data_IF_851662937292
#
_entry.id   IF_851662937292
#
_cell.length_a   1.000
_cell.length_b   1.000
_cell.length_c   1.000
_cell.angle_alpha   90.00
_cell.angle_beta   90.00
_cell.angle_gamma   90.00
#
_symmetry.space_group_name_H-M   'P 1'
#
loop_
_entity.id
_entity.type
_entity.pdbx_description
1 polymer ?
#
# COMPACT_ATOMS: atom_id res chain seq x y z
N UNK A 1 -19.54 4.58 -12.12
CA UNK A 1 -19.63 4.40 -10.98
C UNK A 1 -18.93 4.82 -10.15
N UNK A 2 -18.50 5.54 -8.80
CA UNK A 2 -17.41 5.04 -7.93
C UNK A 2 -16.63 3.65 -7.77
N UNK A 3 -18.08 3.21 -7.14
CA UNK A 3 -17.73 1.73 -6.45
C UNK A 3 -16.59 0.86 -8.17
N UNK A 4 -17.30 1.35 -9.22
CA UNK A 4 -16.56 0.52 -10.13
C UNK A 4 -15.06 0.66 -10.44
N UNK A 5 -14.85 1.78 -9.75
CA UNK A 5 -13.24 2.22 -10.14
C UNK A 5 -12.72 1.97 -8.89
N UNK A 6 -13.13 2.01 -7.70
CA UNK A 6 -12.38 1.65 -7.11
C UNK A 6 -11.78 -0.32 -7.13
N UNK A 7 -12.80 -1.04 -7.50
CA UNK A 7 -12.85 -2.08 -7.71
C UNK A 7 -11.40 -2.48 -8.95
N UNK A 8 -11.67 -1.64 -10.07
CA UNK A 8 -10.71 -1.74 -11.15
C UNK A 8 -8.81 -0.95 -10.30
N UNK A 9 -8.98 -0.31 -9.50
CA UNK A 9 -7.58 0.64 -8.34
C UNK A 9 -7.71 -0.87 -7.93
N UNK A 10 -8.39 -1.61 -7.16
CA UNK A 10 -8.14 -2.92 -6.56
C UNK A 10 -6.96 -3.95 -7.45
N UNK A 11 -7.61 -4.10 -8.65
CA UNK A 11 -7.45 -5.27 -9.95
C UNK A 11 -5.79 -4.91 -9.84
N UNK A 12 -5.85 -3.87 -10.13
CA UNK A 12 -4.35 -2.83 -10.69
C UNK A 12 -3.78 -2.78 -9.58
N UNK A 13 -3.72 -3.03 -8.16
CA UNK A 13 -3.11 -3.08 -7.29
C UNK A 13 -2.49 -4.50 -6.91
N UNK A 14 -3.72 -5.65 -7.07
CA UNK A 14 -3.04 -7.09 -6.55
C UNK A 14 -2.11 -7.18 -8.06
N UNK A 15 -2.43 -6.64 -9.62
CA UNK A 15 -1.27 -7.22 -10.37
C UNK A 15 -0.57 -6.50 -10.04
N UNK A 16 0.07 -5.60 -9.77
CA UNK A 16 1.38 -4.83 -9.24
C UNK A 16 1.85 -5.70 -8.29
N UNK A 17 0.87 -6.20 -7.29
CA UNK A 17 1.59 -7.20 -6.54
C UNK A 17 1.99 -8.33 -6.90
N UNK A 18 1.06 -8.74 -7.99
CA UNK A 18 1.77 -9.77 -8.63
C UNK A 18 3.03 -9.89 -9.52
N UNK A 19 2.61 -8.77 -10.26
CA UNK A 19 4.30 -8.27 -11.06
C UNK A 19 5.49 -8.08 -10.07
N UNK A 20 5.23 -8.02 -8.86
CA UNK A 20 6.31 -7.68 -7.96
C UNK A 20 6.81 -9.67 -7.16
N UNK A 21 5.54 -10.02 -7.33
CA UNK A 21 6.06 -11.46 -6.86
C UNK A 21 7.01 -12.57 -7.92
N UNK A 22 6.36 -12.14 -9.40
CA UNK A 22 6.53 -13.36 -10.61
C UNK A 22 6.92 -12.11 -12.05
N UNK A 23 8.43 -11.96 -12.17
CA UNK A 23 9.13 -11.31 -12.88
C UNK A 23 8.38 -11.60 -14.53
N UNK A 24 8.45 -12.84 -14.99
CA UNK A 24 8.39 -13.39 -16.15
C UNK A 24 6.99 -14.20 -16.54
N UNK A 25 6.54 -14.45 -15.64
CA UNK A 25 5.37 -15.68 -15.95
C UNK A 25 4.03 -15.21 -15.96
N UNK A 26 3.35 -14.72 -16.92
CA UNK A 26 2.00 -13.83 -17.02
C UNK A 26 0.62 -14.86 -16.41
N UNK A 27 0.98 -16.26 -16.51
CA UNK A 27 0.09 -17.33 -16.19
C UNK A 27 0.13 -16.98 -14.76
N UNK A 28 1.03 -16.84 -13.86
CA UNK A 28 1.33 -16.90 -12.68
C UNK A 28 1.01 -15.92 -12.13
N UNK A 29 0.88 -14.82 -12.58
CA UNK A 29 0.35 -13.45 -12.35
C UNK A 29 -1.35 -13.61 -12.29
N UNK A 30 -1.65 -13.95 -13.45
CA UNK A 30 -2.98 -14.24 -13.35
C UNK A 30 -3.81 -15.12 -12.17
N UNK A 31 -2.84 -16.22 -12.21
CA UNK A 31 -3.28 -16.81 -11.18
C UNK A 31 -3.55 -16.88 -9.73
N UNK A 32 -2.35 -16.10 -9.96
CA UNK A 32 -2.18 -15.36 -8.10
C UNK A 32 -3.54 -14.02 -7.76
N UNK A 33 -3.91 -13.52 -8.84
CA UNK A 33 -4.49 -12.47 -8.85
C UNK A 33 -6.00 -13.33 -8.82
N UNK A 34 -6.68 -14.71 -9.44
CA UNK A 34 -8.23 -15.08 -9.54
C UNK A 34 -7.49 -15.92 -7.85
N UNK A 35 -7.03 -16.07 -7.73
CA UNK A 35 -6.66 -17.23 -6.23
C UNK A 35 -6.98 -15.47 -4.95
N UNK A 36 -6.38 -14.51 -4.88
CA UNK A 36 -6.74 -13.70 -4.04
C UNK A 36 -8.36 -13.32 -3.82
N UNK A 37 -8.61 -13.17 -5.35
CA UNK A 37 -10.15 -12.60 -5.36
C UNK A 37 -11.26 -14.05 -4.99
N UNK A 38 -10.99 -15.27 -5.49
CA UNK A 38 -11.36 -16.71 -4.46
C UNK A 38 -11.26 -16.26 -3.24
N UNK A 39 -10.13 -16.04 -2.62
CA UNK A 39 -10.05 -15.79 -0.77
C UNK A 39 -10.96 -14.86 -0.55
N UNK A 40 -10.94 -14.03 -0.99
CA UNK A 40 -11.74 -12.42 -0.81
C UNK A 40 -13.34 -12.88 -0.80
N UNK A 41 -13.41 -13.52 -2.01
CA UNK A 41 -15.27 -13.95 -2.26
C UNK A 41 -15.59 -15.42 -1.09
N UNK A 42 -14.64 -16.08 -1.16
CA UNK A 42 -14.99 -17.19 0.21
C UNK A 42 -14.70 -17.22 1.54
N UNK A 43 -14.38 -15.98 2.05
CA UNK A 43 -13.65 -15.72 3.15
C UNK A 43 -15.08 -15.06 3.76
N UNK A 44 -16.32 -14.78 3.45
CA UNK A 44 -16.97 -14.54 3.36
C UNK A 44 -17.78 -15.09 5.34
N UNK A 45 -17.46 -14.06 5.88
CA UNK A 45 -18.02 -14.35 7.40
C UNK A 45 -18.79 -12.80 8.02
N UNK A 46 -19.29 -13.10 9.00
CA UNK A 46 -19.85 -11.57 9.24
C UNK A 46 -18.57 -11.04 10.15
N UNK A 47 -18.92 -9.16 9.71
CA UNK A 47 -17.59 -8.78 9.88
C UNK A 47 -16.54 -9.18 9.06
N UNK A 48 -16.16 -10.00 8.28
CA UNK A 48 -14.80 -10.06 7.28
C UNK A 48 -14.89 -9.06 6.25
N UNK A 49 -13.63 -9.29 6.05
CA UNK A 49 -12.79 -8.79 5.15
C UNK A 49 -13.59 -8.03 3.66
N UNK A 50 -14.46 -9.15 3.16
CA UNK A 50 -14.76 -9.48 2.40
C UNK A 50 -16.38 -8.72 2.13
N UNK A 51 -16.78 -9.12 3.40
CA UNK A 51 -18.20 -8.56 3.40
C UNK A 51 -17.80 -6.48 3.15
N UNK A 52 -16.99 -6.08 3.86
CA UNK A 52 -16.71 -4.34 3.86
C UNK A 52 -16.49 -4.20 2.54
N UNK A 53 -15.82 -4.89 1.51
CA UNK A 53 -15.19 -4.70 0.30
C UNK A 53 -16.81 -5.04 -0.34
N UNK A 54 -17.77 -6.02 -0.26
CA UNK A 54 -18.84 -5.72 -1.15
C UNK A 54 -19.82 -4.91 -0.67
N UNK A 55 -20.16 -4.34 0.40
CA UNK A 55 -21.36 -3.63 1.17
C UNK A 55 -20.91 -2.05 1.26
N UNK A 56 -19.80 -2.07 1.89
CA UNK A 56 -18.73 -0.62 2.46
C UNK A 56 -18.02 0.05 1.84
N UNK A 57 -17.87 -0.55 0.48
CA UNK A 57 -16.66 0.40 -0.53
C UNK A 57 -16.79 1.86 -0.66
N UNK A 58 -18.09 2.83 -0.21
CA UNK A 58 -17.95 3.95 -0.03
C UNK A 58 -16.88 4.60 1.36
N UNK A 59 -17.17 3.31 2.03
CA UNK A 59 -16.46 3.83 3.70
C UNK A 59 -15.11 3.83 2.92
N UNK A 60 -14.28 5.36 3.49
CA UNK A 60 -13.17 5.92 3.54
C UNK A 60 -12.09 4.60 4.44
N UNK A 61 -13.06 3.71 5.38
CA UNK A 61 -11.77 2.75 5.99
C UNK A 61 -11.73 1.37 5.24
N UNK A 62 -12.77 1.23 4.28
CA UNK A 62 -12.88 0.05 3.73
C UNK A 62 -11.34 0.58 2.07
N UNK A 63 -11.80 1.78 1.72
CA UNK A 63 -10.60 2.19 0.49
C UNK A 63 -9.18 2.07 1.37
N UNK A 64 -9.11 2.35 2.58
CA UNK A 64 -8.19 2.01 3.22
C UNK A 64 -7.06 1.02 3.56
N UNK A 65 -8.37 0.25 3.77
CA UNK A 65 -8.13 -1.50 4.26
C UNK A 65 -7.42 -1.97 2.59
N UNK A 66 -8.19 -2.04 1.62
CA UNK A 66 -8.14 -2.57 0.26
C UNK A 66 -7.32 -2.03 -0.53
N UNK A 67 -7.63 -0.58 -1.21
CA UNK A 67 -6.83 -0.16 -1.91
C UNK A 67 -5.52 0.38 -1.56
N UNK A 68 -5.45 1.20 -0.69
CA UNK A 68 -4.36 2.20 -0.32
C UNK A 68 -2.82 0.68 0.52
N UNK A 69 -3.79 -0.13 0.83
CA UNK A 69 -3.14 -1.15 1.18
C UNK A 69 -2.00 -2.37 0.38
N UNK A 70 -3.33 -2.96 -0.60
CA UNK A 70 -2.53 -3.21 -1.89
C UNK A 70 -1.32 -2.28 -2.57
N UNK A 71 -1.96 -1.00 -2.33
CA UNK A 71 -0.60 -0.24 -4.17
C UNK A 71 0.56 0.23 -2.74
N UNK A 72 0.02 0.37 -1.99
CA UNK A 72 1.53 0.46 -0.69
C UNK A 72 2.17 -0.64 -0.91
N UNK A 73 1.59 -1.83 -0.66
CA UNK A 73 2.54 -3.61 -0.69
C UNK A 73 2.93 -3.51 -2.22
N UNK A 74 2.63 -3.16 -3.66
CA UNK A 74 3.01 -2.92 -4.36
C UNK A 74 4.11 -2.03 -4.26
N UNK A 75 4.26 -0.92 -4.31
CA UNK A 75 5.55 -0.47 -4.45
C UNK A 75 6.69 -0.61 -3.28
N UNK A 76 6.29 -1.17 -1.91
CA UNK A 76 7.32 -1.65 -1.32
C UNK A 76 8.14 -2.55 -1.84
N UNK A 77 7.19 -3.74 -2.58
CA UNK A 77 7.61 -4.54 -3.65
C UNK A 77 8.75 -4.33 -4.64
N UNK A 78 8.27 -3.10 -4.82
CA UNK A 78 9.33 -2.85 -6.58
C UNK A 78 10.46 -1.86 -5.49
N UNK A 79 10.82 -1.28 -4.77
CA UNK A 79 11.42 -1.15 -4.20
C UNK A 79 12.48 -2.01 -3.16
N UNK A 80 12.17 -3.29 -2.84
CA UNK A 80 12.60 -4.22 -2.47
C UNK A 80 13.58 -4.73 -3.63
N UNK A 81 12.60 -4.65 -4.91
CA UNK A 81 13.25 -5.66 -6.18
C UNK A 81 14.35 -4.48 -6.85
N UNK A 82 15.11 -3.51 -6.10
CA UNK A 82 15.89 -2.30 -6.37
C UNK A 82 15.69 -1.80 -7.80
N UNK A 83 14.27 -1.42 -8.36
CA UNK A 83 14.38 -0.97 -8.99
C UNK A 83 14.79 0.35 -9.11
N UNK A 84 15.61 1.02 -9.91
CA UNK A 84 16.05 2.03 -9.93
C UNK A 84 15.59 3.69 -9.47
N UNK A 85 14.09 3.38 -10.27
CA UNK A 85 13.29 3.80 -10.46
C UNK A 85 12.66 5.21 -9.37
N UNK A 86 12.48 6.28 -8.98
CA UNK A 86 12.14 7.09 -8.27
C UNK A 86 10.54 6.80 -8.06
N UNK A 87 9.89 6.38 -9.11
CA UNK A 87 8.35 6.27 -9.37
C UNK A 87 7.83 5.15 -8.01
N UNK A 88 8.07 4.36 -7.39
CA UNK A 88 7.75 3.61 -6.11
C UNK A 88 7.58 4.62 -5.19
N UNK A 89 8.82 5.44 -4.96
CA UNK A 89 8.95 6.78 -3.87
C UNK A 89 8.03 7.68 -3.76
N UNK A 90 7.75 7.95 -5.39
CA UNK A 90 6.90 9.06 -5.30
C UNK A 90 5.18 8.95 -5.01
N UNK A 91 5.13 7.48 -4.91
CA UNK A 91 4.03 6.55 -5.26
C UNK A 91 4.10 6.66 -3.85
N UNK A 92 4.69 5.95 -2.54
CA UNK A 92 4.28 6.01 -1.48
C UNK A 92 4.42 7.49 -0.99
N UNK A 93 5.14 8.35 -1.11
CA UNK A 93 4.75 9.54 -0.74
C UNK A 93 3.32 9.84 -0.63
N UNK A 94 2.68 10.08 -2.73
CA UNK A 94 1.48 10.43 -2.79
C UNK A 94 0.22 9.46 -1.97
N UNK A 95 0.79 8.18 -1.42
CA UNK A 95 -0.05 7.59 -0.40
C UNK A 95 -0.32 7.98 1.05
N UNK A 96 1.07 8.54 1.07
CA UNK A 96 0.70 9.14 2.81
C UNK A 96 0.29 10.61 2.84
N UNK A 97 0.31 11.59 1.51
CA UNK A 97 -0.84 12.53 1.22
C UNK A 97 -2.25 12.75 1.58
N UNK A 98 -2.14 11.50 0.40
CA UNK A 98 -3.65 11.45 -0.11
C UNK A 98 -4.42 9.91 0.94
N UNK A 99 -4.04 9.32 1.73
CA UNK A 99 -4.92 8.55 2.69
C UNK A 99 -5.86 9.24 3.83
N UNK A 100 -4.97 10.20 4.33
CA UNK A 100 -5.90 11.36 5.13
C UNK A 100 -7.33 11.86 4.57
N UNK A 101 -6.99 12.29 3.40
CA UNK A 101 -8.19 12.83 2.86
C UNK A 101 -10.08 11.44 2.92
N UNK A 102 -9.61 10.38 2.95
CA UNK A 102 -10.29 9.17 3.09
C UNK A 102 -10.61 9.16 4.45
N UNK A 103 -9.40 8.82 5.27
CA UNK A 103 -10.04 8.60 6.74
C UNK A 103 -9.07 9.03 7.62
N UNK A 104 -9.24 9.39 8.69
CA UNK A 104 -8.61 10.12 10.14
C UNK A 104 -7.58 8.95 10.65
N UNK A 105 -8.13 7.19 10.32
CA UNK A 105 -7.40 6.19 10.89
C UNK A 105 -5.92 5.84 9.89
N UNK A 106 -6.05 6.31 8.98
CA UNK A 106 -4.65 6.26 7.69
C UNK A 106 -3.89 7.15 8.33
N UNK A 107 -3.87 8.54 8.80
CA UNK A 107 -2.48 8.89 9.33
C UNK A 107 -1.59 8.25 10.34
N UNK A 108 -2.30 7.24 11.28
CA UNK A 108 -1.74 6.16 11.88
C UNK A 108 -1.43 4.41 11.03
N UNK A 109 -2.62 4.46 9.94
CA UNK A 109 -2.39 2.91 9.76
C UNK A 109 -1.15 2.94 8.65
N UNK A 110 -1.25 4.07 7.45
CA UNK A 110 -0.34 4.67 6.26
C UNK A 110 1.33 4.32 7.02
N UNK A 111 1.66 5.24 7.48
CA UNK A 111 3.00 5.19 8.10
C UNK A 111 3.27 4.08 8.37
N UNK A 112 2.58 3.27 9.67
CA UNK A 112 2.85 1.90 10.29
C UNK A 112 2.88 0.99 9.16
N UNK A 113 2.44 0.85 8.11
CA UNK A 113 2.21 -0.07 6.88
C UNK A 113 4.04 0.56 6.10
N UNK A 114 3.81 1.31 5.87
CA UNK A 114 5.24 1.73 5.04
C UNK A 114 6.27 1.80 5.87
N UNK A 115 6.51 1.91 7.37
CA UNK A 115 7.38 1.82 8.46
C UNK A 115 7.92 -0.09 7.98
N UNK A 116 7.24 -0.70 8.82
CA UNK A 116 6.95 -1.56 8.98
C UNK A 116 7.59 -2.28 8.12
N UNK A 117 6.74 -2.34 6.55
CA UNK A 117 7.43 -2.88 5.39
C UNK A 117 8.53 -2.32 4.72
N UNK A 118 9.13 -1.86 5.23
CA UNK A 118 10.54 -1.33 4.74
C UNK A 118 11.50 -0.94 5.42
N UNK A 119 11.26 -0.63 6.75
CA UNK A 119 11.94 -0.65 7.83
C UNK A 119 13.25 -2.07 7.31
N UNK A 120 13.32 -3.60 7.08
CA UNK A 120 13.93 -4.07 7.18
C UNK A 120 14.99 -4.24 6.03
N UNK A 121 14.39 -3.47 5.03
CA UNK A 121 15.45 -3.25 3.68
C UNK A 121 16.15 -2.09 3.82
N UNK A 122 15.31 -0.86 4.94
CA UNK A 122 16.17 0.65 4.95
C UNK A 122 17.31 -0.14 5.62
N UNK A 123 17.25 -0.42 6.64
CA UNK A 123 17.90 -1.18 7.96
C UNK A 123 19.06 -2.37 7.08
N UNK A 124 18.46 -2.93 6.52
CA UNK A 124 20.04 -3.79 5.86
C UNK A 124 20.82 -2.94 4.50
N UNK A 125 20.39 -2.29 3.76
CA UNK A 125 20.65 -1.53 2.72
C UNK A 125 21.32 -0.16 3.25
N UNK A 126 20.18 0.81 3.66
CA UNK A 126 20.63 1.94 4.38
C UNK A 126 21.82 2.40 5.14
N UNK A 127 21.28 1.25 6.16
CA UNK A 127 22.41 1.40 7.25
C UNK A 127 23.22 0.35 7.44
N UNK A 128 22.77 -0.58 7.16
CA UNK A 128 24.57 -1.46 7.12
C UNK A 128 25.54 -1.52 6.22
N UNK A 129 25.15 -1.11 4.72
CA UNK A 129 25.48 -0.80 3.37
C UNK A 129 26.21 0.53 3.31
N UNK A 130 25.75 1.54 4.73
CA UNK A 130 25.69 2.98 4.22
C UNK A 130 25.97 3.33 3.35
N UNK A 131 23.85 3.33 2.82
CA UNK A 131 23.73 3.53 1.22
C UNK A 131 22.45 4.84 1.93
N UNK A 132 23.27 6.20 2.55
CA UNK A 132 22.45 7.07 3.28
C UNK A 132 21.41 7.75 2.52
N UNK A 133 21.25 7.33 1.17
CA UNK A 133 20.07 8.07 0.55
C UNK A 133 18.61 7.52 0.39
N UNK A 134 18.76 5.86 0.43
CA UNK A 134 17.89 5.38 0.77
C UNK A 134 16.82 5.52 1.90
N UNK A 135 18.12 5.85 3.48
CA UNK A 135 17.40 6.55 4.43
C UNK A 135 16.65 8.01 4.20
N UNK A 136 17.35 8.71 3.48
CA UNK A 136 16.60 9.72 3.15
C UNK A 136 15.50 9.92 2.59
N UNK A 137 15.57 8.78 1.40
CA UNK A 137 14.15 8.96 0.75
C UNK A 137 12.82 8.03 1.63
N UNK A 138 13.30 7.33 2.61
CA UNK A 138 12.51 6.48 3.45
C UNK A 138 11.74 7.99 4.56
N UNK A 139 12.08 8.73 4.96
CA UNK A 139 12.37 9.67 6.31
C UNK A 139 11.32 10.79 4.91
N UNK A 140 11.76 10.90 3.73
CA UNK A 140 10.58 11.66 3.31
C UNK A 140 9.52 11.18 2.90
N UNK A 141 9.45 10.16 2.44
CA UNK A 141 7.80 9.53 2.04
C UNK A 141 7.19 9.44 3.44
N UNK A 142 7.94 9.14 4.86
CA UNK A 142 6.85 9.15 6.12
C UNK A 142 6.67 10.67 6.46
N UNK A 143 7.10 11.66 5.83
CA UNK A 143 7.41 13.11 6.62
C UNK A 143 5.63 13.87 6.51
N UNK A 144 5.15 13.49 5.29
CA UNK A 144 3.32 14.15 5.45
C UNK A 144 2.80 13.89 6.32
N UNK A 145 2.70 12.28 6.41
CA UNK A 145 2.27 11.52 7.80
C UNK A 145 2.14 11.91 9.60
N UNK A 146 3.86 12.39 9.01
CA UNK A 146 4.33 12.51 10.30
C UNK A 146 3.53 14.05 10.82
N UNK A 147 4.36 14.74 9.95
CA UNK A 147 3.69 16.69 9.82
C UNK A 147 2.15 15.97 10.14
N UNK A 148 0.65 16.12 9.49
CA UNK A 148 -0.56 16.02 9.62
C UNK A 148 -0.62 15.20 10.88
N UNK A 149 0.14 14.40 11.54
CA UNK A 149 -0.63 13.53 12.91
C UNK A 149 -0.06 14.84 14.07
N UNK A 150 1.25 15.36 13.61
CA UNK A 150 1.64 16.69 14.56
C UNK A 150 0.50 17.54 14.78
N UNK A 151 0.13 18.17 13.19
CA UNK A 151 -1.01 19.11 13.07
C UNK A 151 -2.33 18.58 13.78
N UNK A 152 -2.88 18.02 13.75
CA UNK A 152 -3.78 16.52 14.34
C UNK A 152 -3.93 16.79 15.72
N UNK A 153 -2.71 17.24 16.44
CA UNK A 153 -2.64 17.38 18.11
C UNK A 153 -2.69 18.65 18.32
N UNK A 154 -2.71 19.53 17.24
CA UNK A 154 -2.37 21.02 17.91
C UNK A 154 -3.82 21.87 17.68
N UNK A 155 -4.63 21.31 16.87
CA UNK A 155 -5.94 21.82 16.37
C UNK A 155 -6.91 21.21 16.88
#
# INVERSE_FOLDING_TARGET
>A
SFTIAMVILFEMGLYQCANGFFKKKEAEKTVFVILADLVLLFSYSLGGVSQYFAYRTYEGKAIIAYLYMTVIFGFCLAIYRKETSLWPWCGLFLCGTGGIAFSNSALFIVPCMIGATLFPYVLCDGILKRQWHLLKRYIIVLLPSVFWMLFSHLV
#
